data_IF_918024489025
#
_entry.id   IF_918024489025
#
_cell.length_a   1.000
_cell.length_b   1.000
_cell.length_c   1.000
_cell.angle_alpha   90.00
_cell.angle_beta   90.00
_cell.angle_gamma   90.00
#
_symmetry.space_group_name_H-M   'P 1'
#
loop_
_entity.id
_entity.type
_entity.pdbx_description
1 polymer ?
#
# COMPACT_ATOMS: atom_id res chain seq x y z
N UNK A 1 0.40 11.16 -23.06
CA UNK A 1 1.06 11.67 -21.53
C UNK A 1 0.97 10.46 -20.86
N UNK A 2 1.88 10.12 -20.09
CA UNK A 2 2.12 9.18 -19.21
C UNK A 2 2.32 9.18 -17.30
N UNK A 3 1.88 8.49 -16.98
CA UNK A 3 2.39 8.86 -15.41
C UNK A 3 2.67 7.33 -14.86
N UNK A 4 3.32 6.89 -13.72
CA UNK A 4 4.29 5.97 -13.65
C UNK A 4 4.16 5.54 -12.24
N UNK A 5 4.10 7.10 -11.45
CA UNK A 5 4.09 6.99 -9.87
C UNK A 5 3.02 8.23 -9.21
N UNK A 6 3.10 8.04 -8.33
CA UNK A 6 2.43 8.97 -7.33
C UNK A 6 2.66 9.21 -6.06
N UNK A 7 1.99 9.99 -5.44
CA UNK A 7 2.04 10.20 -4.10
C UNK A 7 0.71 9.64 -3.39
N UNK A 8 0.90 8.59 -2.29
CA UNK A 8 -0.46 7.60 -1.61
C UNK A 8 -0.27 8.06 -0.46
N UNK A 9 -1.27 8.25 -0.23
CA UNK A 9 -1.59 8.38 1.85
C UNK A 9 -2.01 7.10 2.03
N UNK A 10 -1.20 6.33 3.43
CA UNK A 10 -1.92 5.50 4.04
C UNK A 10 -2.63 6.13 5.36
N UNK A 11 -4.17 6.35 5.52
CA UNK A 11 -5.01 6.79 6.35
C UNK A 11 -4.82 6.47 7.91
N UNK A 12 -4.84 5.00 7.79
CA UNK A 12 -4.62 4.87 9.70
C UNK A 12 -3.52 5.21 10.43
N UNK A 13 -2.29 5.18 9.11
CA UNK A 13 -0.45 5.31 10.02
C UNK A 13 -0.50 7.21 9.12
N UNK A 14 -1.41 7.96 9.26
CA UNK A 14 -0.85 9.47 8.81
C UNK A 14 0.48 9.68 7.94
N UNK A 15 0.64 8.63 7.39
CA UNK A 15 2.00 9.00 6.05
C UNK A 15 1.92 8.84 4.96
N UNK A 16 2.21 9.71 3.80
CA UNK A 16 2.48 9.74 2.70
C UNK A 16 3.88 9.31 1.83
N UNK A 17 3.73 8.56 1.15
CA UNK A 17 5.00 7.79 0.23
C UNK A 17 4.58 8.01 -1.21
N UNK A 18 5.47 8.59 -1.85
CA UNK A 18 5.82 8.29 -3.58
C UNK A 18 5.86 6.73 -3.60
N UNK A 19 5.01 6.33 -4.50
CA UNK A 19 5.46 4.88 -5.45
C UNK A 19 4.86 4.21 -6.15
N UNK A 20 4.98 3.76 -6.79
CA UNK A 20 4.80 3.42 -8.60
C UNK A 20 3.37 2.35 -8.79
N UNK A 21 2.51 3.45 -9.38
CA UNK A 21 1.27 2.45 -9.99
C UNK A 21 1.91 1.17 -10.90
N UNK A 22 1.06 0.20 -10.88
CA UNK A 22 1.46 -0.87 -11.21
C UNK A 22 0.18 -1.19 -12.26
N UNK A 23 -1.11 -1.30 -11.85
CA UNK A 23 -1.77 -1.76 -12.67
C UNK A 23 -3.61 -1.40 -12.15
N UNK A 24 -4.55 -0.63 -13.11
CA UNK A 24 -5.78 -0.40 -12.75
C UNK A 24 -6.74 -1.92 -12.90
N UNK A 25 -7.41 -2.15 -11.81
CA UNK A 25 -8.30 -3.24 -11.21
C UNK A 25 -9.87 -2.63 -11.38
N UNK A 26 -10.18 -1.60 -11.15
CA UNK A 26 -11.35 -1.68 -10.91
C UNK A 26 -12.09 -0.02 -11.21
N UNK A 27 -13.01 0.47 -11.85
CA UNK A 27 -13.28 1.61 -12.01
C UNK A 27 -15.08 1.53 -11.79
N UNK A 28 -15.33 2.56 -11.55
CA UNK A 28 -16.44 2.71 -11.32
C UNK A 28 -17.82 2.82 -12.70
N UNK A 29 -17.09 3.85 -13.49
CA UNK A 29 -18.21 4.38 -14.24
C UNK A 29 -17.84 3.72 -15.88
N UNK A 30 -16.76 3.21 -15.70
CA UNK A 30 -16.31 2.44 -17.54
C UNK A 30 -15.02 1.26 -17.58
N UNK A 31 -15.32 0.32 -17.54
CA UNK A 31 -15.21 -1.05 -17.81
C UNK A 31 -13.82 -1.28 -18.65
N UNK A 32 -13.99 -0.19 -19.40
CA UNK A 32 -12.68 -0.10 -20.77
C UNK A 32 -11.56 0.75 -20.14
N UNK A 33 -11.98 1.57 -19.21
CA UNK A 33 -10.79 2.25 -18.56
C UNK A 33 -10.02 1.90 -17.98
N UNK A 34 -10.45 0.35 -17.64
CA UNK A 34 -9.62 -0.63 -16.75
C UNK A 34 -8.78 -1.42 -17.70
N UNK A 35 -9.63 -2.06 -19.01
CA UNK A 35 -8.82 -3.04 -20.22
C UNK A 35 -7.82 -2.08 -20.52
N UNK A 36 -7.83 -0.84 -20.85
CA UNK A 36 -6.73 0.41 -21.67
C UNK A 36 -5.76 0.89 -20.19
N UNK A 37 -6.31 0.60 -18.50
CA UNK A 37 -4.99 0.93 -17.51
C UNK A 37 -5.45 2.12 -17.63
N UNK A 38 -6.45 3.06 -18.01
CA UNK A 38 -6.53 4.52 -18.37
C UNK A 38 -6.70 4.92 -16.85
N UNK A 39 -5.98 6.27 -16.45
CA UNK A 39 -5.49 6.93 -15.24
C UNK A 39 -6.90 7.78 -14.84
N UNK A 40 -8.04 7.90 -14.07
CA UNK A 40 -8.45 8.75 -13.60
C UNK A 40 -9.68 8.80 -12.53
N UNK A 41 -9.99 9.95 -11.88
CA UNK A 41 -10.03 9.74 -10.57
C UNK A 41 -10.99 8.71 -9.86
N UNK A 42 -10.86 8.30 -9.20
CA UNK A 42 -11.51 7.45 -8.59
C UNK A 42 -11.34 6.04 -9.04
N UNK A 43 -10.52 6.07 -10.11
CA UNK A 43 -10.30 4.50 -10.25
C UNK A 43 -9.23 4.02 -9.03
N UNK A 44 -9.89 2.36 -9.25
CA UNK A 44 -9.14 1.59 -8.30
C UNK A 44 -7.84 1.08 -8.77
N UNK A 45 -6.61 1.02 -8.30
CA UNK A 45 -5.22 0.70 -8.72
C UNK A 45 -4.51 -0.19 -7.64
N UNK A 46 -4.05 -0.25 -8.20
CA UNK A 46 -2.49 -1.40 -7.75
C UNK A 46 -1.36 -0.76 -7.50
N UNK A 47 -0.73 -0.62 -6.02
CA UNK A 47 0.40 0.17 -6.34
C UNK A 47 1.32 -0.47 -5.52
N UNK A 48 2.64 -0.46 -5.47
CA UNK A 48 4.10 -1.11 -4.98
C UNK A 48 3.32 -0.67 -3.98
N UNK A 49 3.88 -1.56 -2.45
CA UNK A 49 3.55 -1.81 -1.29
C UNK A 49 4.99 -1.65 -0.21
N UNK A 50 6.28 -1.74 -0.77
CA UNK A 50 7.10 -1.33 -0.92
C UNK A 50 7.59 -0.24 0.09
N UNK A 51 7.56 0.91 -0.26
CA UNK A 51 7.96 1.71 0.26
C UNK A 51 6.89 2.23 1.60
N UNK A 52 5.70 1.70 2.19
CA UNK A 52 5.18 2.09 3.17
C UNK A 52 5.51 0.69 3.99
N UNK A 53 5.86 -0.30 3.43
CA UNK A 53 6.72 -1.68 4.44
C UNK A 53 7.84 -0.88 5.06
N UNK A 54 8.72 -0.63 4.41
CA UNK A 54 9.66 -0.01 4.77
C UNK A 54 10.15 1.05 6.15
N UNK A 55 8.97 1.94 5.72
CA UNK A 55 8.47 2.92 7.15
C UNK A 55 8.02 2.06 7.98
N UNK A 56 6.99 0.59 7.98
CA UNK A 56 6.31 0.16 9.04
C UNK A 56 7.42 -0.43 9.91
N UNK A 57 8.54 -1.18 9.28
CA UNK A 57 9.29 -2.01 9.65
C UNK A 57 10.19 -0.98 10.41
N UNK A 58 10.75 0.64 10.05
CA UNK A 58 11.46 1.57 10.84
C UNK A 58 10.93 1.81 11.90
N UNK A 59 9.65 2.08 12.01
CA UNK A 59 8.71 2.97 12.99
C UNK A 59 8.19 2.15 13.94
N UNK A 60 7.99 0.75 13.70
CA UNK A 60 7.51 -0.06 14.68
C UNK A 60 8.53 -1.24 15.09
N UNK A 61 9.44 -1.39 13.90
CA UNK A 61 10.40 -2.30 14.43
C UNK A 61 9.63 -3.94 14.56
N UNK A 62 8.64 -3.90 13.52
CA UNK A 62 7.96 -5.30 13.25
C UNK A 62 8.01 -5.46 11.39
N UNK A 63 8.02 -6.72 10.99
CA UNK A 63 8.21 -6.92 9.79
C UNK A 63 6.78 -7.07 9.98
N UNK A 64 6.06 -6.58 8.42
CA UNK A 64 5.12 -6.57 7.81
C UNK A 64 5.29 -7.39 6.31
N UNK A 65 4.12 -8.28 6.44
CA UNK A 65 3.58 -9.24 4.97
C UNK A 65 5.18 -9.74 4.36
N UNK A 66 6.22 -10.43 5.66
CA UNK A 66 7.08 -11.49 5.19
C UNK A 66 6.50 -12.41 5.57
N UNK A 67 6.64 -13.11 4.42
CA UNK A 67 6.21 -14.43 4.97
C UNK A 67 7.13 -15.35 5.80
N UNK A 68 6.06 -16.54 6.49
CA UNK A 68 6.81 -17.74 7.63
C UNK A 68 8.02 -18.17 6.78
N UNK A 69 9.56 -18.05 7.43
CA UNK A 69 10.28 -18.63 6.62
C UNK A 69 11.31 -17.55 5.47
N UNK A 70 11.05 -16.14 5.15
CA UNK A 70 11.34 -15.20 4.37
C UNK A 70 12.89 -15.47 5.29
N UNK A 71 13.85 -15.89 4.24
CA UNK A 71 14.91 -15.35 4.28
C UNK A 71 15.61 -14.48 4.16
N UNK A 72 16.01 -13.12 4.90
CA UNK A 72 16.44 -11.61 4.59
C UNK A 72 17.65 -12.06 3.87
N UNK A 73 17.78 -11.61 1.98
CA UNK A 73 19.22 -11.53 1.32
C UNK A 73 20.48 -11.26 1.73
N UNK A 74 21.62 -12.24 1.83
CA UNK A 74 22.86 -12.61 2.61
C UNK A 74 23.17 -10.84 1.69
N UNK A 75 23.49 -10.36 2.97
CA UNK A 75 24.09 -8.42 2.36
C UNK A 75 23.49 -7.38 2.78
N UNK A 76 22.09 -7.82 3.11
CA UNK A 76 21.26 -6.44 3.58
C UNK A 76 21.06 -6.36 4.98
N UNK A 77 21.75 -5.56 5.70
CA UNK A 77 21.21 -5.28 7.48
C UNK A 77 19.51 -5.41 7.77
N UNK A 78 19.28 -6.35 8.49
CA UNK A 78 17.79 -6.14 8.97
C UNK A 78 17.56 -4.95 9.43
N UNK A 79 16.29 -4.26 8.84
CA UNK A 79 15.96 -3.11 9.62
C UNK A 79 15.53 -2.79 11.06
N UNK A 80 15.32 -4.06 10.96
CA UNK A 80 14.66 -4.40 12.68
C UNK A 80 15.66 -4.89 13.31
N UNK A 81 17.04 -5.32 12.91
CA UNK A 81 17.97 -5.77 13.74
C UNK A 81 19.43 -4.69 13.87
N UNK A 82 18.81 -3.00 13.76
CA UNK A 82 19.73 -2.04 13.87
C UNK A 82 20.20 -1.91 15.05
N UNK A 83 21.40 -1.56 15.11
CA UNK A 83 21.60 -0.95 16.77
C UNK A 83 21.24 0.29 16.49
N UNK A 84 20.76 0.55 18.24
CA UNK A 84 19.70 1.79 18.25
C UNK A 84 20.09 1.90 20.05
N UNK A 85 20.27 3.37 20.09
CA UNK A 85 20.31 3.72 21.64
C UNK A 85 19.35 3.35 22.95
N UNK A 86 19.45 3.29 24.20
CA UNK A 86 18.79 2.63 24.88
C UNK A 86 17.08 3.98 24.77
N UNK A 87 17.20 5.15 24.54
CA UNK A 87 16.00 6.02 24.02
C UNK A 87 15.09 5.61 22.79
N UNK A 88 15.91 5.19 21.61
CA UNK A 88 15.37 4.66 21.17
C UNK A 88 14.41 3.38 20.88
N UNK A 89 15.09 2.39 21.46
CA UNK A 89 14.82 1.59 21.63
C UNK A 89 13.38 1.45 22.35
N UNK A 90 13.25 2.55 23.74
CA UNK A 90 12.14 2.40 24.52
C UNK A 90 10.71 3.19 24.04
N UNK A 91 11.47 4.10 22.73
CA UNK A 91 10.52 4.69 22.07
C UNK A 91 9.56 3.06 20.94
N UNK A 92 10.24 2.84 20.28
CA UNK A 92 9.79 1.54 19.50
C UNK A 92 8.98 0.60 20.09
N UNK A 93 9.65 0.19 21.38
CA UNK A 93 8.60 -0.70 22.32
C UNK A 93 7.41 0.22 22.76
N UNK A 94 7.16 1.28 22.71
CA UNK A 94 6.35 1.79 22.99
C UNK A 94 5.16 2.10 22.00
N UNK A 95 5.68 1.91 21.28
CA UNK A 95 4.49 2.21 19.61
C UNK A 95 4.38 0.40 19.17
N UNK A 96 4.99 0.09 19.78
CA UNK A 96 5.12 -1.84 19.10
C UNK A 96 3.95 -2.48 19.35
N UNK A 97 2.75 -1.90 20.30
CA UNK A 97 0.96 -2.41 20.52
C UNK A 97 0.33 -1.52 19.50
N UNK A 98 0.52 -0.54 19.09
CA UNK A 98 -0.64 0.13 17.91
C UNK A 98 -0.02 -0.63 16.49
N UNK A 99 1.03 -1.36 16.66
CA UNK A 99 1.13 -2.02 15.08
C UNK A 99 0.30 -2.80 14.58
N UNK A 100 -1.06 -2.81 14.91
CA UNK A 100 -1.81 -3.59 14.51
C UNK A 100 -2.48 -3.22 12.79
N UNK A 101 -2.16 -4.16 12.08
CA UNK A 101 -3.45 -3.98 10.95
C UNK A 101 -4.70 -4.55 10.39
N UNK A 102 -5.50 -4.49 9.99
CA UNK A 102 -6.15 -5.28 9.49
C UNK A 102 -5.72 -6.57 8.50
N UNK A 103 -6.71 -7.13 8.62
CA UNK A 103 -6.30 -9.15 8.22
C UNK A 103 -5.96 -8.39 6.41
N UNK A 104 -7.27 -8.12 5.67
CA UNK A 104 -6.91 -7.93 4.06
C UNK A 104 -6.06 -6.92 4.08
N UNK A 105 -5.45 -5.83 4.48
CA UNK A 105 -4.39 -5.35 4.16
C UNK A 105 -3.33 -5.83 4.35
N UNK A 106 -2.89 -6.66 5.54
CA UNK A 106 -1.54 -7.78 5.71
C UNK A 106 -1.46 -8.72 4.44
N UNK A 107 -2.72 -9.11 3.64
CA UNK A 107 -2.70 -10.70 2.91
C UNK A 107 -1.78 -9.57 1.79
N UNK A 108 -2.40 -8.21 1.46
CA UNK A 108 -1.87 -7.02 0.46
C UNK A 108 -0.53 -6.91 0.56
N UNK A 109 -0.30 -6.09 2.06
CA UNK A 109 1.14 -6.33 2.12
C UNK A 109 2.28 -7.69 1.67
N UNK A 110 1.82 -8.86 2.41
CA UNK A 110 2.45 -9.79 1.88
C UNK A 110 2.18 -10.36 0.81
N UNK A 111 1.22 -9.73 -0.61
CA UNK A 111 1.94 -9.85 -1.82
C UNK A 111 2.64 -8.83 -3.04
N UNK A 112 3.08 -7.56 -1.93
CA UNK A 112 4.09 -7.06 -2.62
C UNK A 112 3.30 -5.69 -3.06
N UNK A 113 1.79 -5.66 -3.36
CA UNK A 113 1.26 -4.39 -3.53
C UNK A 113 -0.04 -4.46 -3.22
N UNK A 114 -0.82 -2.82 -2.61
CA UNK A 114 -1.98 -2.77 -1.99
C UNK A 114 -2.59 -1.87 -3.19
N UNK A 115 -4.07 -1.86 -2.41
CA UNK A 115 -5.09 -1.52 -3.55
C UNK A 115 -5.00 0.38 -2.86
N UNK A 116 -5.04 0.91 -4.15
CA UNK A 116 -5.31 2.35 -3.50
C UNK A 116 -6.39 3.14 -4.86
N UNK A 117 -7.05 3.77 -4.15
CA UNK A 117 -7.83 5.01 -4.59
C UNK A 117 -7.14 6.00 -5.42
N UNK A 118 -7.27 6.77 -6.75
CA UNK A 118 -7.02 7.88 -6.93
C UNK A 118 -7.88 9.12 -6.65
N UNK A 119 -6.95 10.05 -5.72
CA UNK A 119 -7.99 10.47 -5.56
C UNK A 119 -7.84 12.46 -6.35
N UNK A 120 -6.78 12.54 -7.06
CA UNK A 120 -6.88 13.50 -7.65
C UNK A 120 -6.87 13.51 -9.57
N UNK A 121 -7.14 14.63 -9.88
CA UNK A 121 -7.44 14.37 -11.50
C UNK A 121 -5.83 14.12 -12.78
N UNK A 122 -5.83 13.02 -12.99
CA UNK A 122 -4.63 12.64 -13.04
C UNK A 122 -4.54 13.81 -15.18
N UNK A 123 -5.72 13.81 -15.67
CA UNK A 123 -5.69 15.10 -17.07
C UNK A 123 -5.77 16.21 -16.87
N UNK A 124 -6.26 16.66 -16.06
CA UNK A 124 -6.04 18.18 -15.43
C UNK A 124 -4.56 18.61 -14.29
N UNK A 125 -4.23 18.00 -13.51
CA UNK A 125 -3.38 18.25 -12.77
C UNK A 125 -2.01 17.52 -13.11
N UNK A 126 -1.74 16.62 -13.88
CA UNK A 126 -0.86 16.15 -14.23
C UNK A 126 0.03 15.22 -13.05
N UNK A 127 -0.75 14.83 -12.02
CA UNK A 127 -0.93 14.14 -10.72
C UNK A 127 -1.50 12.90 -10.76
N UNK A 128 -1.45 11.88 -10.31
CA UNK A 128 -1.76 10.12 -9.84
C UNK A 128 -1.75 10.06 -7.89
N UNK A 129 -2.35 10.84 -7.57
CA UNK A 129 -2.11 11.23 -6.38
C UNK A 129 -3.20 10.58 -5.72
N UNK A 130 -3.56 9.60 -4.35
CA UNK A 130 -4.32 9.05 -3.87
C UNK A 130 -4.14 8.81 -2.30
N UNK A 131 -4.99 7.71 -1.93
CA UNK A 131 -5.07 7.05 -0.90
C UNK A 131 -5.28 5.45 -0.63
N UNK A 132 -4.44 4.68 0.19
CA UNK A 132 -4.59 3.38 0.39
C UNK A 132 -5.94 2.95 0.75
N UNK A 133 -6.45 2.14 0.07
CA UNK A 133 -7.58 1.16 0.75
C UNK A 133 -7.84 0.70 1.98
N UNK A 134 -8.83 1.15 2.72
CA UNK A 134 -8.75 0.31 4.27
C UNK A 134 -10.11 0.01 4.77
N UNK A 135 -10.46 -0.82 5.76
CA UNK A 135 -11.35 -1.64 6.38
C UNK A 135 -12.23 -1.97 5.55
N UNK A 136 -13.73 -0.97 5.75
CA UNK A 136 -15.22 -1.39 4.97
C UNK A 136 -14.76 -1.28 3.57
N UNK A 137 -14.46 -0.33 3.33
CA UNK A 137 -14.29 0.42 1.96
C UNK A 137 -13.28 -0.66 1.26
N UNK A 138 -11.78 -1.30 1.75
CA UNK A 138 -11.75 -2.60 0.83
C UNK A 138 -12.48 -3.84 0.70
N UNK A 139 -12.63 -3.94 1.53
CA UNK A 139 -13.86 -5.00 1.79
C UNK A 139 -14.97 -4.86 0.91
N UNK A 140 -15.46 -3.68 0.62
CA UNK A 140 -16.52 -3.19 -0.39
C UNK A 140 -15.58 -3.38 -2.15
N UNK A 141 -15.01 -2.94 -2.28
CA UNK A 141 -14.24 -2.91 -3.51
C UNK A 141 -13.51 -4.88 -3.78
N UNK A 142 -13.01 -5.37 -3.00
CA UNK A 142 -12.60 -7.25 -2.91
C UNK A 142 -13.76 -7.51 -3.03
N UNK A 143 -14.82 -7.64 -2.52
CA UNK A 143 -16.44 -7.47 -3.16
C UNK A 143 -16.24 -7.79 -4.55
N UNK A 144 -16.25 -6.47 -5.17
CA UNK A 144 -16.63 -6.19 -6.23
C UNK A 144 -15.91 -6.94 -7.65
N UNK A 145 -14.37 -7.06 -6.93
CA UNK A 145 -13.42 -7.40 -8.21
C UNK A 145 -14.37 -9.08 -8.02
N UNK A 146 -14.30 -9.58 -6.63
CA UNK A 146 -14.47 -10.87 -6.82
C UNK A 146 -15.93 -11.68 -7.58
N UNK A 147 -16.68 -10.36 -7.42
CA UNK A 147 -17.97 -11.01 -8.64
C UNK A 147 -18.10 -10.39 -9.83
N UNK A 148 -16.92 -9.79 -10.35
CA UNK A 148 -16.48 -9.32 -11.49
C UNK A 148 -15.89 -10.46 -12.15
N UNK A 149 -14.88 -11.23 -11.78
CA UNK A 149 -14.40 -12.24 -11.74
C UNK A 149 -14.64 -13.82 -12.30
N UNK A 150 -16.25 -13.92 -11.35
CA UNK A 150 -16.89 -14.65 -11.04
C UNK A 150 -18.14 -15.10 -12.69
N UNK A 151 -18.23 -14.22 -12.90
CA UNK A 151 -18.70 -13.53 -14.73
C UNK A 151 -18.15 -14.11 -15.53
#
# INVERSE_FOLDING_TARGET
MRLDAGNYSWGSESITRKTRVLDVVYNASNNELVRTKTLVKNAIILIDATPFKQWFEAHYGVAVGRKKGHKIPEGEEDPLNKTRSKHAKAKIAARKPDSKIDHHLEEQFTSGRVMACISSRPGQSGRCDGYILEGKELDFYLKKLKTKKGK
#
